data_IF_185560122613
#
_entry.id   IF_185560122613
#
_cell.length_a   1.000
_cell.length_b   1.000
_cell.length_c   1.000
_cell.angle_alpha   90.00
_cell.angle_beta   90.00
_cell.angle_gamma   90.00
#
_symmetry.space_group_name_H-M   'P 1'
#
loop_
_entity.id
_entity.type
_entity.pdbx_description
1 polymer ?
#
# COMPACT_ATOMS: atom_id res chain seq x y z
N UNK A 1 12.05 -14.44 0.87
CA UNK A 1 12.37 -13.29 0.38
C UNK A 1 11.54 -12.45 -0.10
N UNK A 2 11.63 -11.34 0.99
CA UNK A 2 10.27 -10.10 1.44
C UNK A 2 10.97 -9.17 1.41
N UNK A 3 11.96 -8.26 0.62
CA UNK A 3 12.61 -7.51 0.46
C UNK A 3 12.39 -5.88 -0.46
N UNK A 4 11.06 -7.10 -1.68
CA UNK A 4 11.39 -6.13 -2.79
C UNK A 4 9.53 -5.10 -2.69
N UNK A 5 8.97 -5.51 -1.61
CA UNK A 5 7.29 -5.20 -1.43
C UNK A 5 7.13 -3.86 -1.66
N UNK A 6 7.55 -3.01 -1.05
CA UNK A 6 7.41 -1.75 -1.00
C UNK A 6 8.01 -0.60 -2.40
N UNK A 7 9.23 -0.96 -2.48
CA UNK A 7 9.25 -0.50 -4.19
C UNK A 7 8.32 -0.80 -5.17
N UNK A 8 7.93 -1.91 -5.04
CA UNK A 8 7.48 -2.51 -6.13
C UNK A 8 5.99 -1.44 -5.78
N UNK A 9 5.17 -1.62 -4.60
CA UNK A 9 3.93 -0.86 -4.08
C UNK A 9 4.10 0.91 -4.47
N UNK A 10 5.69 1.24 -4.75
CA UNK A 10 5.91 2.79 -4.77
C UNK A 10 5.62 3.38 -6.47
N UNK A 11 5.90 1.94 -7.04
CA UNK A 11 5.89 1.57 -8.86
C UNK A 11 4.43 1.76 -9.25
N UNK A 12 3.78 1.00 -8.39
CA UNK A 12 1.97 0.92 -8.50
C UNK A 12 1.32 2.13 -7.97
N UNK A 13 1.83 3.01 -7.05
CA UNK A 13 1.17 3.86 -7.00
C UNK A 13 1.94 5.09 -8.05
N UNK A 14 2.84 5.61 -7.86
CA UNK A 14 2.99 5.71 -9.33
C UNK A 14 2.27 5.79 -10.41
N UNK A 15 2.25 4.43 -11.19
CA UNK A 15 1.65 4.64 -12.60
C UNK A 15 -0.11 4.43 -12.49
N UNK A 16 -0.78 4.28 -11.19
CA UNK A 16 -2.25 3.99 -11.03
C UNK A 16 -2.70 5.45 -10.70
N UNK A 17 -2.21 5.98 -9.51
CA UNK A 17 -2.32 7.48 -9.14
C UNK A 17 -1.35 8.51 -9.28
N UNK A 18 -0.47 8.27 -9.76
CA UNK A 18 0.97 9.71 -9.91
C UNK A 18 1.57 10.04 -8.82
N UNK A 19 1.05 9.46 -7.49
CA UNK A 19 1.79 9.65 -6.62
C UNK A 19 3.37 9.37 -6.60
N UNK A 20 4.00 9.91 -5.73
CA UNK A 20 5.81 9.15 -5.93
C UNK A 20 5.79 9.10 -4.14
N UNK A 21 5.00 9.26 -3.33
CA UNK A 21 5.34 8.71 -1.97
C UNK A 21 3.62 8.28 -1.62
N UNK A 22 3.56 7.62 -0.38
CA UNK A 22 2.67 7.22 0.36
C UNK A 22 2.31 8.49 1.41
N UNK A 23 0.78 8.57 1.56
CA UNK A 23 0.38 9.74 2.25
C UNK A 23 0.13 9.35 3.98
N UNK A 24 0.88 9.75 5.18
CA UNK A 24 0.62 9.47 6.57
C UNK A 24 0.91 7.55 6.53
N UNK A 25 -0.22 6.80 7.14
CA UNK A 25 0.01 5.38 7.29
C UNK A 25 0.03 4.23 6.37
N UNK A 26 -0.09 4.97 5.19
CA UNK A 26 -0.46 4.19 4.24
C UNK A 26 0.45 3.14 3.84
N UNK A 27 1.85 3.99 4.18
CA UNK A 27 3.26 2.92 3.83
C UNK A 27 3.37 1.81 4.75
N UNK A 28 2.54 2.18 5.85
CA UNK A 28 3.23 1.19 6.99
C UNK A 28 1.91 -0.09 6.84
N UNK A 29 0.74 0.37 6.28
CA UNK A 29 -0.69 -0.67 6.33
C UNK A 29 -0.09 -1.68 5.21
N UNK A 30 0.60 -0.90 3.77
CA UNK A 30 0.99 -1.85 2.46
C UNK A 30 2.36 -2.79 3.16
N UNK A 31 3.36 -2.21 3.91
CA UNK A 31 4.41 -3.24 4.38
C UNK A 31 3.66 -4.23 5.46
N UNK A 32 3.23 -3.88 6.48
CA UNK A 32 2.04 -4.88 6.81
C UNK A 32 1.90 -6.13 6.33
N UNK A 33 0.80 -5.58 5.88
CA UNK A 33 0.05 -6.81 4.87
C UNK A 33 1.13 -7.29 3.78
N UNK A 34 2.28 -7.05 3.07
CA UNK A 34 3.48 -7.57 1.99
C UNK A 34 3.59 -8.28 3.11
N UNK A 35 3.98 -8.25 4.19
CA UNK A 35 4.92 -8.98 5.34
C UNK A 35 3.64 -10.16 5.71
N UNK A 36 2.65 -10.22 5.57
CA UNK A 36 1.72 -11.40 5.71
C UNK A 36 0.93 -10.95 6.94
N UNK A 37 0.86 -9.54 7.90
CA UNK A 37 0.37 -9.32 8.98
C UNK A 37 -1.14 -8.77 8.22
N UNK A 38 -1.91 -8.50 9.13
CA UNK A 38 -3.81 -8.27 8.95
C UNK A 38 -3.69 -6.72 9.74
N UNK A 39 -4.16 -5.72 8.39
CA UNK A 39 -4.56 -4.30 9.49
C UNK A 39 -6.07 -4.01 9.13
N UNK A 40 -6.84 -3.72 10.18
CA UNK A 40 -7.78 -2.91 9.67
C UNK A 40 -7.54 -1.54 9.64
N UNK A 41 -8.36 -1.05 8.15
CA UNK A 41 -8.08 0.56 7.99
C UNK A 41 -9.49 1.28 8.20
N UNK A 42 -9.29 2.18 9.09
CA UNK A 42 -10.31 3.23 9.64
C UNK A 42 -9.91 4.32 8.89
N UNK A 43 -10.77 5.19 7.99
CA UNK A 43 -10.24 6.39 7.23
C UNK A 43 -11.50 7.00 6.68
N UNK A 44 -11.47 8.39 6.86
CA UNK A 44 -12.92 8.72 6.29
C UNK A 44 -12.53 8.86 4.41
N UNK A 45 -13.97 8.96 3.97
CA UNK A 45 -13.97 9.01 2.53
C UNK A 45 -13.06 9.92 2.16
N UNK A 46 -12.47 9.48 0.73
CA UNK A 46 -11.41 10.42 0.73
C UNK A 46 -10.18 10.51 0.85
N UNK A 47 -9.80 9.74 2.20
CA UNK A 47 -8.50 9.73 2.28
C UNK A 47 -7.48 8.76 1.96
N UNK A 48 -8.24 8.17 0.88
CA UNK A 48 -7.18 7.40 -0.21
C UNK A 48 -7.13 5.43 0.35
N UNK A 49 -8.60 5.36 1.05
CA UNK A 49 -8.58 3.92 1.42
C UNK A 49 -8.77 2.87 0.67
N UNK A 50 -9.10 3.38 -0.83
CA UNK A 50 -9.00 2.48 -2.05
C UNK A 50 -7.41 2.24 -2.32
N UNK A 51 -7.03 3.21 -1.98
CA UNK A 51 -5.39 3.27 -2.23
C UNK A 51 -4.79 1.40 -1.44
N UNK A 52 -5.18 1.24 -0.19
CA UNK A 52 -4.69 0.39 0.65
C UNK A 52 -4.99 -1.12 0.10
N UNK A 53 -6.06 -0.97 -0.99
CA UNK A 53 -6.66 -2.40 -1.42
C UNK A 53 -5.49 -3.09 -2.41
N UNK A 54 -4.79 -2.33 -2.81
CA UNK A 54 -3.94 -3.06 -3.81
C UNK A 54 -2.48 -3.77 -3.06
N UNK A 55 -2.35 -3.60 -1.76
CA UNK A 55 -1.52 -4.47 -1.20
C UNK A 55 -1.98 -6.00 -1.39
N UNK A 56 -2.89 -6.96 -0.95
CA UNK A 56 -2.93 -8.51 -1.74
C UNK A 56 -2.11 -8.16 -3.49
N UNK A 57 -2.10 -7.67 -4.06
CA UNK A 57 -1.61 -7.80 -5.95
C UNK A 57 -0.32 -7.66 -5.76
N UNK A 58 0.47 -7.67 -4.91
CA UNK A 58 2.17 -7.53 -5.02
C UNK A 58 2.33 -8.58 -4.49
N UNK A 59 1.68 -9.49 -3.99
CA UNK A 59 2.08 -10.96 -3.69
C UNK A 59 2.14 -12.03 -4.48
N UNK A 60 2.73 -11.80 -5.94
CA UNK A 60 2.68 -13.33 -6.73
C UNK A 60 4.06 -13.34 -7.01
#
# INVERSE_FOLDING_TARGET
MTATALPQALEVLQRVWGYNEFRGVQGDIVRTVAEGGQVLVLMPTGGGKSLCGLAPILRS
#
